data_IF_118657469789
#
_entry.id   IF_118657469789
#
_cell.length_a   1.000
_cell.length_b   1.000
_cell.length_c   1.000
_cell.angle_alpha   90.00
_cell.angle_beta   90.00
_cell.angle_gamma   90.00
#
_symmetry.space_group_name_H-M   'P 1'
#
loop_
_entity.id
_entity.type
_entity.pdbx_description
1 polymer ?
#
# COMPACT_ATOMS: atom_id res chain seq x y z
N UNK A 1 1.82 -3.47 -14.70
CA UNK A 1 1.35 -4.43 -13.91
C UNK A 1 2.18 -3.81 -12.37
N UNK A 2 1.56 -2.84 -11.25
CA UNK A 2 1.84 -2.56 -9.85
C UNK A 2 1.73 -3.05 -9.22
N UNK A 3 2.71 -3.25 -7.96
CA UNK A 3 2.71 -4.10 -7.10
C UNK A 3 1.52 -4.04 -6.15
N UNK A 4 0.89 -3.24 -6.25
CA UNK A 4 -0.75 -3.06 -5.97
C UNK A 4 -1.63 -4.06 -6.14
N UNK A 5 -1.32 -5.05 -6.72
CA UNK A 5 -2.39 -6.42 -7.87
C UNK A 5 -1.92 -7.76 -6.21
N UNK A 6 -0.78 -7.81 -5.63
CA UNK A 6 -0.63 -8.11 -4.88
C UNK A 6 -1.92 -8.48 -3.77
N UNK A 7 -2.24 -7.61 -2.70
CA UNK A 7 -3.17 -7.52 -1.52
C UNK A 7 -4.43 -7.65 -2.61
N UNK A 8 -4.95 -7.49 -3.64
CA UNK A 8 -5.99 -7.91 -4.55
C UNK A 8 -6.14 -9.55 -4.99
N UNK A 9 -5.14 -10.15 -4.56
CA UNK A 9 -5.36 -11.47 -4.44
C UNK A 9 -4.94 -12.16 -3.37
N UNK A 10 -4.00 -11.57 -2.75
CA UNK A 10 -3.41 -12.18 -1.23
C UNK A 10 -4.67 -12.33 -0.16
N UNK A 11 -5.40 -10.92 -0.12
CA UNK A 11 -6.54 -10.37 0.64
C UNK A 11 -7.58 -11.53 0.91
N UNK A 12 -8.47 -11.90 -0.37
CA UNK A 12 -9.44 -12.87 -0.75
C UNK A 12 -9.06 -14.16 -0.05
N UNK A 13 -7.99 -14.22 -0.61
CA UNK A 13 -7.52 -15.80 -0.35
C UNK A 13 -7.17 -15.90 0.88
N UNK A 14 -6.44 -15.06 1.79
CA UNK A 14 -6.11 -14.98 3.30
C UNK A 14 -7.93 -15.22 4.32
N UNK A 15 -8.50 -14.16 3.56
CA UNK A 15 -9.51 -14.01 4.29
C UNK A 15 -10.86 -15.13 4.05
N UNK A 16 -11.13 -15.33 3.16
CA UNK A 16 -11.88 -16.66 2.31
C UNK A 16 -11.69 -17.75 2.46
N UNK A 17 -10.28 -17.87 1.91
CA UNK A 17 -9.80 -19.43 1.85
C UNK A 17 -9.49 -19.73 3.16
N UNK A 18 -8.62 -19.15 3.94
CA UNK A 18 -8.04 -19.44 5.32
C UNK A 18 -8.93 -18.99 6.10
N UNK A 19 -9.78 -18.07 6.04
CA UNK A 19 -10.56 -17.79 7.49
C UNK A 19 -9.57 -16.52 8.45
N UNK A 20 -8.67 -16.25 7.89
CA UNK A 20 -7.89 -15.29 8.51
C UNK A 20 -8.32 -13.97 9.04
N UNK A 21 -8.28 -13.22 10.05
CA UNK A 21 -9.01 -12.08 10.87
C UNK A 21 -8.54 -11.20 9.36
N UNK A 22 -9.50 -10.34 8.77
CA UNK A 22 -9.04 -9.24 7.99
C UNK A 22 -8.63 -8.08 8.02
N UNK A 23 -8.59 -7.94 9.37
CA UNK A 23 -7.13 -6.85 10.03
C UNK A 23 -5.90 -7.42 9.50
N UNK A 24 -5.34 -8.51 9.79
CA UNK A 24 -4.07 -9.29 9.25
C UNK A 24 -3.46 -9.00 8.39
N UNK A 25 -5.09 -9.74 7.27
CA UNK A 25 -4.62 -10.26 6.07
C UNK A 25 -4.03 -8.81 5.22
N UNK A 26 -4.23 -7.17 5.76
CA UNK A 26 -4.84 -5.98 5.39
C UNK A 26 -3.41 -5.71 5.85
N UNK A 27 -2.66 -5.75 6.76
CA UNK A 27 -1.37 -5.06 7.40
C UNK A 27 -0.10 -6.30 6.75
N UNK A 28 -0.29 -7.53 6.19
CA UNK A 28 0.13 -8.53 5.38
C UNK A 28 0.30 -7.76 3.84
N UNK A 29 -0.88 -7.52 3.65
CA UNK A 29 -0.51 -6.69 1.71
C UNK A 29 0.15 -5.89 1.78
N UNK A 30 -0.33 -4.90 2.61
CA UNK A 30 0.49 -3.40 2.91
C UNK A 30 2.21 -3.74 3.17
N UNK A 31 2.72 -4.51 3.77
CA UNK A 31 3.82 -4.62 4.17
C UNK A 31 4.40 -5.41 2.67
N UNK A 32 3.86 -6.16 2.01
CA UNK A 32 3.96 -7.07 0.76
C UNK A 32 4.46 -5.82 -0.40
N UNK A 33 3.42 -5.12 -0.28
CA UNK A 33 3.33 -3.91 -0.92
C UNK A 33 4.93 -2.65 -1.07
N UNK A 34 4.65 -2.41 -0.09
CA UNK A 34 5.57 -1.66 0.60
C UNK A 34 7.24 -2.05 0.19
N UNK A 35 7.42 -3.30 0.62
CA UNK A 35 8.58 -3.87 0.12
C UNK A 35 9.04 -4.49 -1.67
N UNK A 36 7.72 -4.24 -1.97
CA UNK A 36 8.14 -4.53 -3.94
C UNK A 36 7.88 -2.80 -4.25
N UNK A 37 7.68 -2.05 -3.88
CA UNK A 37 7.97 -0.85 -4.40
C UNK A 37 8.84 -0.62 -3.57
N UNK A 38 9.70 -0.32 -2.51
CA UNK A 38 11.04 -0.17 -1.94
C UNK A 38 11.81 -0.50 -3.01
N UNK A 39 11.54 -1.96 -3.57
CA UNK A 39 12.53 -2.37 -4.42
C UNK A 39 12.72 -1.94 -5.90
N UNK A 40 11.74 -1.28 -6.55
CA UNK A 40 11.45 -0.38 -7.45
C UNK A 40 11.84 0.97 -7.41
N UNK A 41 12.19 1.78 -5.91
CA UNK A 41 12.56 2.81 -6.11
C UNK A 41 14.02 2.33 -6.00
N UNK A 42 14.42 1.44 -5.48
CA UNK A 42 15.55 1.15 -5.59
C UNK A 42 16.63 0.88 -6.44
N UNK A 43 15.73 0.18 -8.08
CA UNK A 43 16.41 0.12 -9.38
C UNK A 43 16.42 1.43 -10.12
N UNK A 44 14.91 1.98 -9.67
CA UNK A 44 15.29 3.96 -10.45
C UNK A 44 16.16 4.30 -10.04
N UNK A 45 17.06 4.53 -8.98
CA UNK A 45 18.18 4.95 -8.18
C UNK A 45 19.13 4.68 -8.59
N UNK A 46 19.55 3.34 -9.16
CA UNK A 46 20.75 2.46 -9.57
C UNK A 46 20.86 2.72 -11.16
N UNK A 47 19.51 2.40 -11.52
CA UNK A 47 19.85 2.58 -13.09
C UNK A 47 19.59 4.19 -13.66
N UNK A 48 19.68 5.42 -12.80
CA UNK A 48 19.14 6.76 -12.96
C UNK A 48 18.69 6.59 -14.01
N UNK A 49 17.57 6.29 -14.01
CA UNK A 49 15.83 6.47 -14.95
C UNK A 49 15.87 8.05 -14.75
N UNK A 50 15.51 8.60 -15.85
CA UNK A 50 15.11 10.05 -15.89
C UNK A 50 13.51 10.12 -15.20
N UNK A 51 13.39 10.98 -14.50
CA UNK A 51 11.67 10.98 -14.26
C UNK A 51 12.08 12.75 -13.65
N UNK A 52 10.73 12.80 -13.95
CA UNK A 52 9.85 14.21 -13.75
C UNK A 52 9.80 14.35 -12.33
N UNK A 53 10.80 15.07 -11.71
CA UNK A 53 10.32 15.01 -10.25
C UNK A 53 9.36 15.90 -9.80
N UNK A 54 8.74 16.81 -10.77
CA UNK A 54 7.55 17.43 -10.38
C UNK A 54 6.52 17.06 -10.14
N UNK A 55 6.46 15.76 -11.34
CA UNK A 55 5.41 15.13 -11.32
C UNK A 55 5.51 14.07 -9.78
N UNK A 56 6.41 13.41 -9.58
CA UNK A 56 6.51 12.89 -8.19
C UNK A 56 6.53 13.56 -7.12
N UNK A 57 6.83 15.04 -7.16
CA UNK A 57 6.46 16.18 -6.08
C UNK A 57 4.97 16.13 -5.58
N UNK A 58 4.11 16.32 -7.15
CA UNK A 58 3.21 16.53 -6.69
C UNK A 58 2.11 15.18 -6.30
N UNK A 59 2.36 14.03 -6.84
CA UNK A 59 1.84 12.79 -6.27
C UNK A 59 2.35 12.75 -5.21
N UNK A 60 3.50 12.82 -4.59
CA UNK A 60 3.85 12.45 -3.20
C UNK A 60 2.65 13.59 -1.87
N UNK A 61 2.87 14.55 -2.70
CA UNK A 61 1.89 15.55 -1.56
C UNK A 61 0.31 15.14 -1.58
N UNK A 62 0.09 14.77 -2.43
CA UNK A 62 -1.59 14.05 -2.67
C UNK A 62 -1.50 13.14 -1.85
N UNK A 63 -0.69 11.74 -2.00
CA UNK A 63 -0.54 10.24 -1.59
C UNK A 63 -0.37 10.12 0.02
N UNK A 64 0.62 10.88 0.48
CA UNK A 64 1.21 10.72 1.73
C UNK A 64 -0.16 11.61 2.93
N UNK A 65 -0.74 12.61 2.56
CA UNK A 65 -1.84 12.75 3.76
C UNK A 65 -3.30 12.25 3.46
N UNK A 66 -3.39 11.38 2.11
CA UNK A 66 -4.62 10.45 1.49
C UNK A 66 -4.21 9.34 2.31
N UNK A 67 -3.29 8.50 2.37
CA UNK A 67 -2.92 7.53 3.32
C UNK A 67 -3.02 7.45 4.61
N UNK A 68 -2.25 8.47 5.33
CA UNK A 68 -2.57 8.89 6.67
C UNK A 68 -3.93 9.18 7.37
N UNK A 69 -4.65 10.09 6.62
CA UNK A 69 -6.14 10.16 6.77
C UNK A 69 -6.82 8.83 6.66
N UNK A 70 -6.37 8.27 5.50
CA UNK A 70 -7.35 7.19 5.59
C UNK A 70 -7.09 5.78 6.40
N UNK A 71 -5.78 5.56 7.02
CA UNK A 71 -5.43 4.80 8.12
C UNK A 71 -5.78 5.03 9.32
N UNK A 72 -5.71 6.08 9.38
CA UNK A 72 -6.10 7.10 10.76
C UNK A 72 -7.46 7.29 10.88
N UNK A 73 -8.18 7.64 10.54
CA UNK A 73 -9.25 8.36 10.37
C UNK A 73 -10.67 7.23 9.89
N UNK A 74 -10.17 6.49 8.94
CA UNK A 74 -11.17 5.68 8.48
C UNK A 74 -11.22 3.93 9.06
N UNK A 75 -10.00 3.51 9.56
CA UNK A 75 -9.77 1.93 10.63
C UNK A 75 -9.98 2.75 11.70
N UNK A 76 -9.75 3.80 12.05
CA UNK A 76 -10.24 4.57 13.72
C UNK A 76 -11.71 4.12 13.53
N UNK A 77 -12.27 5.05 12.72
CA UNK A 77 -14.00 5.01 12.85
C UNK A 77 -14.78 3.22 12.86
N UNK A 78 -14.14 2.76 12.19
CA UNK A 78 -14.76 1.04 11.97
C UNK A 78 -14.23 0.48 13.38
N UNK A 79 -13.09 0.84 14.08
CA UNK A 79 -12.90 -0.26 15.39
C UNK A 79 -13.51 0.42 16.30
N UNK A 80 -14.56 1.83 15.85
CA UNK A 80 -15.49 2.56 17.18
C UNK A 80 -16.82 1.54 17.11
N UNK A 81 -17.23 1.57 15.28
CA UNK A 81 -18.50 0.89 14.79
C UNK A 81 -19.13 -0.64 15.71
N UNK A 82 -17.51 -1.27 15.92
CA UNK A 82 -17.95 -2.89 16.27
C UNK A 82 -17.71 -3.14 17.79
#
# INVERSE_FOLDING_TARGET
MTSEGGGAVAFPVMTLGLKIAPNVARDFSLIVQAIGMSCALFVIIFMNVQIEKRAVIFGTIGSIPGFVVGSLLVSATYSLII
#
